data_IF_682011368936
#
_entry.id   IF_682011368936
#
_cell.length_a   1.000
_cell.length_b   1.000
_cell.length_c   1.000
_cell.angle_alpha   90.00
_cell.angle_beta   90.00
_cell.angle_gamma   90.00
#
_symmetry.space_group_name_H-M   'P 1'
#
loop_
_entity.id
_entity.type
_entity.pdbx_description
1 polymer ?
#
# COMPACT_ATOMS: atom_id res chain seq x y z
N UNK A 1 -15.02 -2.05 -4.51
CA UNK A 1 -14.09 -3.51 -3.93
C UNK A 1 -13.11 -2.23 -3.03
N UNK A 2 -12.38 -2.88 -1.83
CA UNK A 2 -11.83 -2.54 -1.16
C UNK A 2 -10.54 -3.01 -1.32
N UNK A 3 -9.18 -2.44 -1.06
CA UNK A 3 -7.95 -3.29 -1.56
C UNK A 3 -7.19 -2.67 -0.61
N UNK A 4 -5.79 -3.14 0.04
CA UNK A 4 -4.81 -2.98 0.29
C UNK A 4 -3.77 -2.63 -0.02
N UNK A 5 -3.07 -1.44 -0.02
CA UNK A 5 -1.60 -1.18 -1.06
C UNK A 5 -0.38 -1.39 -0.21
N UNK A 6 0.56 -2.01 -0.99
CA UNK A 6 1.81 -1.77 -0.98
C UNK A 6 2.52 -0.57 -1.07
N UNK A 7 3.93 0.03 -0.81
CA UNK A 7 4.24 1.27 -0.87
C UNK A 7 4.30 1.49 -2.37
N UNK A 8 5.00 0.95 -2.96
CA UNK A 8 5.38 1.47 -4.91
C UNK A 8 4.54 1.99 -5.46
N UNK A 9 3.28 0.88 -5.47
CA UNK A 9 1.95 1.39 -6.17
C UNK A 9 1.58 2.82 -5.78
N UNK A 10 1.32 3.20 -4.24
CA UNK A 10 1.03 4.28 -3.52
C UNK A 10 2.47 5.57 -4.20
N UNK A 11 3.70 5.02 -4.33
CA UNK A 11 4.30 6.05 -4.61
C UNK A 11 4.28 6.31 -5.92
N UNK A 12 4.09 5.61 -6.72
CA UNK A 12 3.68 6.13 -8.12
C UNK A 12 2.36 6.74 -8.70
N UNK A 13 1.14 6.67 -7.81
CA UNK A 13 0.57 7.43 -8.22
C UNK A 13 0.45 8.78 -7.49
N UNK A 14 0.95 9.06 -6.45
CA UNK A 14 1.43 10.07 -5.67
C UNK A 14 2.30 11.03 -6.47
N UNK A 15 3.59 10.65 -6.70
CA UNK A 15 4.65 11.27 -7.49
C UNK A 15 4.31 11.04 -9.05
N UNK A 16 3.41 11.34 -9.82
CA UNK A 16 2.96 10.89 -10.92
C UNK A 16 3.67 10.33 -12.24
N UNK A 17 4.04 9.29 -10.98
CA UNK A 17 4.36 8.12 -12.36
C UNK A 17 3.77 6.62 -12.11
N UNK A 18 2.33 7.09 -12.78
CA UNK A 18 1.23 6.60 -12.98
C UNK A 18 1.84 5.62 -14.36
N UNK A 19 2.57 5.50 -15.20
CA UNK A 19 3.55 4.72 -16.36
C UNK A 19 3.96 3.62 -15.75
N UNK A 20 4.43 3.86 -14.82
CA UNK A 20 5.26 2.71 -13.99
C UNK A 20 3.98 1.83 -13.03
N UNK A 21 3.05 1.91 -13.09
CA UNK A 21 1.67 1.47 -12.42
C UNK A 21 1.59 0.13 -13.47
N UNK A 22 1.13 -1.20 -12.67
CA UNK A 22 0.62 -2.40 -13.84
C UNK A 22 -0.95 -1.74 -14.12
N UNK A 23 -1.38 -2.49 -15.45
CA UNK A 23 -2.76 -2.23 -15.82
C UNK A 23 -3.86 -2.10 -15.01
N UNK A 24 -3.93 -2.89 -14.32
CA UNK A 24 -4.94 -3.01 -13.62
C UNK A 24 -5.12 -2.27 -11.98
N UNK A 25 -3.85 -2.32 -11.98
CA UNK A 25 -3.57 -1.17 -10.20
C UNK A 25 -3.29 0.16 -10.81
N UNK A 26 -3.80 0.01 -12.10
CA UNK A 26 -3.50 1.98 -12.35
C UNK A 26 -5.26 2.08 -12.55
N UNK A 27 -5.73 1.56 -13.06
CA UNK A 27 -7.63 1.21 -13.12
C UNK A 27 -7.85 1.30 -12.20
N UNK A 28 -7.70 0.52 -10.67
CA UNK A 28 -8.25 0.39 -9.55
C UNK A 28 -8.17 1.91 -8.87
N UNK A 29 -6.75 2.40 -9.01
CA UNK A 29 -6.42 4.02 -8.53
C UNK A 29 -7.28 4.60 -8.98
N UNK A 30 -7.53 4.68 -10.24
CA UNK A 30 -8.08 5.62 -10.78
C UNK A 30 -9.75 5.87 -11.08
N UNK A 31 -10.15 4.33 -10.43
CA UNK A 31 -11.62 4.32 -9.94
C UNK A 31 -11.79 4.57 -8.44
N UNK A 32 -10.56 4.57 -7.71
CA UNK A 32 -10.92 4.79 -6.68
C UNK A 32 -11.07 6.60 -6.30
N UNK A 33 -10.38 6.79 -7.06
CA UNK A 33 -10.51 8.92 -7.41
C UNK A 33 -12.35 9.34 -7.83
N UNK A 34 -12.88 8.23 -8.50
CA UNK A 34 -14.43 8.23 -8.85
C UNK A 34 -15.19 7.72 -7.55
N UNK A 35 -14.62 7.00 -6.81
CA UNK A 35 -15.48 7.08 -5.46
C UNK A 35 -15.92 5.09 -5.90
N UNK A 36 -15.32 4.40 -7.00
CA UNK A 36 -15.91 3.04 -6.74
C UNK A 36 -15.18 1.94 -6.25
N UNK A 37 -13.69 2.58 -5.42
CA UNK A 37 -12.83 1.67 -4.46
C UNK A 37 -12.32 2.41 -3.45
N UNK A 38 -12.53 1.49 -2.18
CA UNK A 38 -11.78 2.33 -1.59
C UNK A 38 -9.72 1.48 -1.17
N UNK A 39 -8.86 2.61 -0.72
CA UNK A 39 -7.83 1.81 -0.73
C UNK A 39 -7.16 2.26 0.80
N UNK A 40 -6.95 0.95 1.22
CA UNK A 40 -6.29 0.51 2.63
C UNK A 40 -4.90 1.23 3.03
N UNK A 41 -4.58 1.84 3.41
CA UNK A 41 -3.23 2.32 3.64
C UNK A 41 -2.46 1.90 5.05
N UNK A 42 -1.78 0.61 5.07
CA UNK A 42 -1.04 0.29 6.06
C UNK A 42 0.01 1.77 6.39
N UNK A 43 -0.19 1.20 8.05
CA UNK A 43 1.02 2.50 8.55
C UNK A 43 2.29 2.72 8.32
N UNK A 44 2.88 1.24 7.71
CA UNK A 44 4.11 1.26 7.84
C UNK A 44 4.45 1.44 6.07
N UNK A 45 3.07 1.65 5.22
CA UNK A 45 4.00 1.81 4.02
C UNK A 45 3.91 3.43 3.85
N UNK A 46 3.09 4.53 5.08
CA UNK A 46 3.50 5.90 5.38
C UNK A 46 5.08 6.08 5.60
N UNK A 47 5.04 5.12 6.96
CA UNK A 47 6.72 5.02 7.21
C UNK A 47 7.52 5.15 6.24
N UNK A 48 7.44 3.99 5.44
CA UNK A 48 8.30 3.69 3.98
C UNK A 48 8.24 5.06 3.38
N UNK A 49 7.41 5.51 2.81
CA UNK A 49 7.41 6.23 2.02
C UNK A 49 8.41 7.72 2.73
N UNK A 50 7.87 7.97 4.06
CA UNK A 50 8.66 8.89 4.52
C UNK A 50 10.34 8.96 4.61
N UNK A 51 10.76 7.62 4.40
CA UNK A 51 12.07 7.54 4.76
C UNK A 51 12.44 7.87 3.20
N UNK A 52 12.02 7.27 2.29
CA UNK A 52 12.46 7.42 0.49
C UNK A 52 12.36 8.94 0.40
N UNK A 53 10.90 9.87 0.82
CA UNK A 53 11.40 11.16 0.97
C UNK A 53 12.84 11.85 1.70
N UNK A 54 12.76 11.02 2.90
CA UNK A 54 14.10 11.65 3.36
C UNK A 54 15.21 11.38 2.99
N UNK A 55 15.31 10.13 2.29
CA UNK A 55 16.39 9.83 1.46
C UNK A 55 16.52 10.55 -0.55
N UNK A 56 15.57 11.09 -0.30
CA UNK A 56 15.33 11.88 -1.64
C UNK A 56 15.70 11.13 -2.89
N UNK A 57 14.51 9.91 -2.58
CA UNK A 57 14.37 9.07 -3.72
C UNK A 57 13.02 9.08 -4.07
N UNK A 58 11.84 9.65 -3.40
CA UNK A 58 10.63 9.95 -3.70
C UNK A 58 10.53 11.75 -3.31
N UNK A 59 9.93 12.03 -4.70
CA UNK A 59 9.70 13.29 -4.22
C UNK A 59 8.14 13.76 -4.14
N UNK A 60 7.61 14.13 -3.40
CA UNK A 60 5.82 15.04 -3.10
C UNK A 60 5.78 15.97 -3.69
N UNK A 61 5.11 16.76 -4.01
CA UNK A 61 4.72 18.00 -4.00
C UNK A 61 4.60 19.07 -2.97
N UNK A 62 4.15 18.42 -2.09
CA UNK A 62 4.45 19.12 -0.59
C UNK A 62 4.88 18.24 0.38
N UNK A 63 5.50 18.68 1.33
CA UNK A 63 6.12 18.32 2.96
C UNK A 63 5.36 16.71 3.06
N UNK A 64 6.22 15.81 3.41
CA UNK A 64 5.27 14.60 3.80
C UNK A 64 4.30 14.47 4.80
N UNK A 65 4.17 15.82 5.60
CA UNK A 65 3.45 15.70 6.97
C UNK A 65 1.96 16.77 6.39
N UNK A 66 2.41 17.22 4.95
CA UNK A 66 0.96 17.88 4.77
C UNK A 66 0.09 16.51 3.42
N UNK A 67 1.15 15.86 2.98
CA UNK A 67 0.90 14.94 2.42
C UNK A 67 0.21 13.85 2.87
N UNK A 68 0.96 13.39 3.96
CA UNK A 68 -0.18 12.62 4.59
C UNK A 68 -1.54 12.41 5.65
N UNK A 69 -1.93 14.29 6.05
CA UNK A 69 -2.81 14.56 6.33
C UNK A 69 -3.46 14.69 5.61
N UNK A 70 -3.37 14.82 4.18
CA UNK A 70 -4.51 14.97 3.45
C UNK A 70 -4.76 13.72 2.72
N UNK A 71 -3.90 12.68 2.65
CA UNK A 71 -4.22 11.41 2.44
C UNK A 71 -5.11 10.67 3.61
N UNK A 72 -5.03 11.35 4.57
CA UNK A 72 -5.65 10.56 5.79
C UNK A 72 -7.52 11.05 5.71
N UNK A 73 -7.75 12.32 5.22
CA UNK A 73 -8.85 13.36 5.11
C UNK A 73 -9.57 12.28 3.81
N UNK A 74 -9.01 12.08 3.27
CA UNK A 74 -9.44 11.48 1.65
C UNK A 74 -10.11 10.46 1.96
N UNK A 75 -12.02 10.89 1.10
CA UNK A 75 -12.79 9.84 1.93
C UNK A 75 -12.41 8.02 1.26
N UNK A 76 -11.60 8.51 0.24
CA UNK A 76 -11.62 6.53 -0.31
C UNK A 76 -10.24 6.26 0.01
N UNK A 77 -9.15 6.65 0.89
CA UNK A 77 -8.22 6.05 1.43
C UNK A 77 -8.16 6.13 3.00
N UNK A 78 -8.04 5.15 3.85
CA UNK A 78 -7.88 5.17 4.70
C UNK A 78 -6.62 4.20 5.24
N UNK A 79 -6.13 5.00 5.95
CA UNK A 79 -5.15 4.92 6.63
C UNK A 79 -5.51 3.66 8.02
N UNK A 80 -4.29 2.31 7.99
CA UNK A 80 -4.86 1.52 8.85
C UNK A 80 -3.84 1.30 9.74
N UNK A 81 -4.29 1.88 11.11
CA UNK A 81 -2.39 1.29 12.57
C UNK A 81 -2.56 -0.01 12.60
N UNK A 82 -0.95 -0.52 12.89
CA UNK A 82 -0.53 -1.87 12.37
C UNK A 82 -0.98 -2.63 14.07
N UNK A 83 -2.17 -3.07 14.37
CA UNK A 83 -2.53 -3.50 15.58
C UNK A 83 -1.86 -4.41 16.06
N UNK A 84 -2.04 -5.56 17.31
CA UNK A 84 -1.78 -6.48 17.73
C UNK A 84 -2.21 -7.68 17.14
N UNK A 85 -3.79 -7.45 16.28
CA UNK A 85 -4.26 -8.70 15.57
C UNK A 85 -3.43 -8.40 14.34
N UNK A 86 -2.77 -7.38 13.58
CA UNK A 86 -2.40 -7.50 12.16
C UNK A 86 -0.63 -7.99 13.19
N UNK A 87 -0.49 -7.84 14.08
CA UNK A 87 1.03 -8.51 14.23
C UNK A 87 0.97 -9.94 14.52
N UNK A 88 0.31 -10.47 15.27
CA UNK A 88 -0.24 -12.11 15.52
C UNK A 88 -0.26 -12.58 13.94
N UNK A 89 -0.79 -11.93 13.07
CA UNK A 89 -1.06 -12.47 11.61
C UNK A 89 0.14 -12.89 11.13
N UNK A 90 0.86 -11.87 11.14
CA UNK A 90 2.93 -11.65 10.54
C UNK A 90 3.54 -12.50 11.07
N UNK A 91 2.90 -13.39 12.02
CA UNK A 91 4.07 -14.40 12.99
C UNK A 91 4.19 -15.55 11.81
N UNK A 92 3.21 -15.87 11.31
CA UNK A 92 3.29 -17.30 10.09
C UNK A 92 3.92 -16.62 8.84
N UNK A 93 4.72 -15.55 8.73
CA UNK A 93 4.32 -15.93 7.29
C UNK A 93 5.96 -15.09 7.21
N UNK A 94 6.79 -16.01 8.14
CA UNK A 94 8.09 -15.68 8.21
C UNK A 94 9.40 -16.05 6.57
N UNK A 95 8.31 -16.71 5.31
CA UNK A 95 8.96 -16.59 4.61
C UNK A 95 9.59 -15.20 3.57
N UNK A 96 8.43 -13.85 4.36
CA UNK A 96 8.78 -12.80 3.77
C UNK A 96 9.51 -11.83 4.97
N UNK A 97 10.93 -11.84 4.15
CA UNK A 97 11.70 -11.14 5.22
C UNK A 97 12.04 -10.26 5.42
N UNK A 98 11.53 -9.04 4.25
CA UNK A 98 11.44 -8.11 4.58
C UNK A 98 10.41 -7.20 5.69
N UNK A 99 10.47 -6.75 7.09
CA UNK A 99 9.95 -6.51 8.24
C UNK A 99 8.53 -5.82 7.43
N UNK A 100 8.73 -4.84 6.76
CA UNK A 100 7.45 -4.12 6.23
C UNK A 100 6.43 -4.29 4.92
N UNK A 101 7.01 -5.39 4.56
CA UNK A 101 6.35 -5.92 3.77
C UNK A 101 5.43 -7.23 4.06
N UNK A 102 6.13 -7.63 5.56
CA UNK A 102 5.56 -8.76 6.26
C UNK A 102 4.22 -7.67 6.89
N UNK A 103 4.54 -6.91 7.58
CA UNK A 103 3.06 -6.20 7.75
C UNK A 103 2.35 -5.66 7.01
N UNK A 104 2.69 -5.47 5.48
CA UNK A 104 1.58 -4.97 4.37
C UNK A 104 0.47 -6.14 4.36
N UNK A 105 1.35 -7.53 4.05
CA UNK A 105 0.84 -8.75 3.62
C UNK A 105 -0.19 -9.23 5.02
N UNK A 106 0.53 -9.31 5.88
CA UNK A 106 -0.13 -9.35 7.21
C UNK A 106 -1.70 -8.76 7.46
N UNK A 107 -1.29 -7.09 7.09
CA UNK A 107 -3.07 -6.24 6.67
C UNK A 107 -3.65 -6.65 5.95
N UNK A 108 -3.36 -7.25 4.68
CA UNK A 108 -4.18 -7.30 4.08
C UNK A 108 -4.33 -9.07 4.46
N UNK A 109 -3.74 -9.59 4.78
CA UNK A 109 -4.69 -11.35 5.23
C UNK A 109 -5.73 -10.83 6.52
N UNK A 110 -5.63 -9.79 7.05
CA UNK A 110 -6.71 -9.79 8.28
C UNK A 110 -7.67 -8.87 8.02
N UNK A 111 -7.54 -8.01 6.72
CA UNK A 111 -8.86 -7.83 6.32
C UNK A 111 -8.94 -8.38 5.47
N UNK A 112 -8.83 -9.41 4.84
CA UNK A 112 -9.45 -10.34 3.56
C UNK A 112 -9.66 -9.72 2.24
N UNK A 113 -8.63 -8.72 2.05
CA UNK A 113 -8.68 -7.70 0.83
C UNK A 113 -7.40 -7.90 -0.11
N UNK A 114 -7.87 -7.84 -1.58
CA UNK A 114 -6.94 -8.07 -2.12
C UNK A 114 -5.41 -6.96 -1.97
N UNK A 115 -4.08 -7.40 -2.17
CA UNK A 115 -2.98 -6.36 -2.27
C UNK A 115 -2.72 -6.08 -3.53
N UNK A 116 -2.79 -4.89 -3.80
CA UNK A 116 -2.13 -4.32 -4.62
C UNK A 116 -0.38 -4.06 -4.78
N UNK A 117 0.25 -4.78 -5.28
CA UNK A 117 1.82 -4.93 -5.47
C UNK A 117 2.52 -5.66 -6.68
N UNK A 118 3.53 -5.17 -6.97
CA UNK A 118 4.19 -5.54 -8.00
C UNK A 118 5.19 -6.42 -7.66
N UNK A 119 5.16 -6.61 -6.20
CA UNK A 119 6.42 -7.43 -5.41
C UNK A 119 6.32 -8.99 -5.93
N UNK A 120 6.99 -9.80 -6.66
CA UNK A 120 7.09 -10.89 -6.88
C UNK A 120 7.25 -11.94 -6.04
N UNK A 121 7.85 -11.95 -5.08
CA UNK A 121 7.92 -12.64 -3.83
C UNK A 121 6.48 -12.87 -3.24
N UNK A 122 5.44 -11.93 -2.94
CA UNK A 122 4.40 -11.55 -2.43
C UNK A 122 3.25 -12.50 -3.79
N UNK A 123 4.04 -11.80 -5.02
CA UNK A 123 2.32 -12.39 -5.78
C UNK A 123 3.21 -14.14 -6.21
N UNK A 124 3.86 -14.44 -5.83
CA UNK A 124 4.11 -16.12 -6.14
C UNK A 124 3.84 -17.07 -5.00
N UNK A 125 3.89 -15.99 -3.58
CA UNK A 125 3.88 -16.66 -2.36
C UNK A 125 2.24 -17.35 -2.09
N UNK A 126 1.11 -17.02 -2.72
CA UNK A 126 -0.12 -17.63 -2.18
C UNK A 126 -0.59 -17.07 -0.77
N UNK A 127 0.08 -16.11 -0.14
CA UNK A 127 -0.70 -16.43 0.82
C UNK A 127 -1.95 -14.90 1.07
N UNK A 128 -1.44 -14.07 -0.06
CA UNK A 128 -3.53 -13.24 -0.30
C UNK A 128 -3.65 -12.83 -1.74
N UNK A 129 -4.32 -12.46 -2.14
CA UNK A 129 -4.71 -12.22 -3.70
C UNK A 129 -4.26 -11.08 -3.76
N UNK A 130 -3.33 -10.63 -5.12
CA UNK A 130 -2.63 -10.01 -5.40
C UNK A 130 -3.11 -9.12 -6.62
N UNK A 131 -3.04 -7.65 -7.03
CA UNK A 131 -3.07 -7.24 -8.65
C UNK A 131 -2.36 -6.55 -8.52
N UNK A 132 -2.25 -6.34 -9.71
CA UNK A 132 -0.99 -5.27 -10.91
C UNK A 132 -1.19 -4.86 -11.78
N UNK A 133 -1.14 -6.23 -13.04
CA UNK A 133 -1.53 -6.28 -14.36
C UNK A 133 -2.95 -6.47 -14.33
#
# INVERSE_FOLDING_TARGET
MIYVTDTHPLVFWSSNRTPRLGKRARRILQETEQGKHAIIVPIVVLEEINRLVERKLVRLDVPFRRWAEELERSPNFQVQAYTLEILLESVSLVAIRDPADRAIVATARHLRCPLITADGIIQDGDWVDTVWE
#
